data_IF_317350302721
#
_entry.id   IF_317350302721
#
_cell.length_a   1.000
_cell.length_b   1.000
_cell.length_c   1.000
_cell.angle_alpha   90.00
_cell.angle_beta   90.00
_cell.angle_gamma   90.00
#
_symmetry.space_group_name_H-M   'P 1'
#
loop_
_entity.id
_entity.type
_entity.pdbx_description
1 polymer ?
#
# COMPACT_ATOMS: atom_id res chain seq x y z
N UNK A 1 23.64 -25.23 -9.60
CA UNK A 1 24.07 -26.29 -8.80
C UNK A 1 23.55 -26.70 -8.18
N UNK A 2 21.91 -26.56 -7.99
CA UNK A 2 20.77 -26.45 -6.73
C UNK A 2 19.65 -27.48 -7.14
N UNK A 3 20.18 -28.48 -7.96
CA UNK A 3 19.04 -29.72 -8.18
C UNK A 3 18.74 -30.20 -7.34
N UNK A 4 17.10 -30.28 -7.61
CA UNK A 4 16.06 -30.45 -6.18
C UNK A 4 16.56 -31.76 -5.30
N UNK A 5 16.63 -31.94 -4.09
CA UNK A 5 16.70 -32.88 -2.98
C UNK A 5 16.39 -34.20 -3.96
N UNK A 6 17.54 -34.61 -4.27
CA UNK A 6 16.81 -36.12 -4.35
C UNK A 6 16.29 -37.14 -3.88
N UNK A 7 15.18 -38.34 -4.00
CA UNK A 7 14.43 -38.97 -2.95
C UNK A 7 15.38 -39.16 -2.17
N UNK A 8 16.94 -40.25 -2.30
CA UNK A 8 17.81 -40.45 -1.44
C UNK A 8 18.25 -39.80 -0.59
N UNK A 9 18.32 -38.37 -0.65
CA UNK A 9 19.01 -37.26 0.19
C UNK A 9 17.78 -37.50 1.06
N UNK A 10 16.44 -36.97 0.63
CA UNK A 10 15.35 -36.83 2.21
C UNK A 10 15.09 -37.92 2.71
N UNK A 11 15.59 -39.44 1.74
CA UNK A 11 15.41 -40.43 2.81
C UNK A 11 16.89 -40.74 3.86
N UNK A 12 17.61 -40.09 3.75
CA UNK A 12 18.96 -40.27 4.06
C UNK A 12 18.34 -39.41 5.47
N UNK A 13 17.88 -37.87 5.49
CA UNK A 13 17.74 -37.30 6.72
C UNK A 13 16.62 -37.54 7.34
N UNK A 14 15.52 -38.19 6.84
CA UNK A 14 14.49 -38.99 7.20
C UNK A 14 15.10 -40.14 8.02
N UNK A 15 15.98 -40.54 7.77
CA UNK A 15 16.56 -41.93 9.02
C UNK A 15 17.30 -41.11 9.82
N UNK A 16 18.14 -40.23 9.60
CA UNK A 16 18.72 -39.39 10.79
C UNK A 16 17.68 -38.89 11.89
N UNK A 17 16.77 -38.51 11.30
CA UNK A 17 15.05 -37.63 12.07
C UNK A 17 15.17 -39.17 12.95
N UNK A 18 14.48 -40.07 12.17
CA UNK A 18 13.93 -41.25 12.51
C UNK A 18 15.04 -42.00 13.68
N UNK A 19 16.16 -41.77 13.75
CA UNK A 19 17.33 -42.30 14.59
C UNK A 19 16.96 -41.15 15.90
N UNK A 20 17.07 -39.97 15.93
CA UNK A 20 16.78 -38.90 17.08
C UNK A 20 15.66 -38.99 17.47
N UNK A 21 14.31 -39.10 16.46
CA UNK A 21 12.66 -38.88 17.61
C UNK A 21 12.47 -40.42 17.08
N UNK A 22 12.93 -41.73 16.72
CA UNK A 22 11.90 -42.24 16.42
C UNK A 22 11.11 -42.72 15.19
N UNK A 23 11.05 -44.18 14.26
CA UNK A 23 9.82 -44.47 13.57
C UNK A 23 8.68 -44.24 14.18
N UNK A 24 8.16 -44.54 15.10
CA UNK A 24 6.51 -43.99 15.93
C UNK A 24 6.26 -42.85 15.90
N UNK A 25 7.31 -42.13 16.32
CA UNK A 25 7.14 -40.66 16.76
C UNK A 25 6.84 -40.05 15.66
N UNK A 26 7.33 -40.05 14.30
CA UNK A 26 7.07 -39.24 13.40
C UNK A 26 5.67 -39.71 12.81
N UNK A 27 5.05 -40.70 12.54
CA UNK A 27 3.10 -41.02 12.57
C UNK A 27 2.56 -40.51 13.57
N UNK A 28 2.92 -40.81 14.55
CA UNK A 28 1.90 -40.22 15.99
C UNK A 28 1.95 -38.69 15.70
N UNK A 29 2.98 -37.70 15.65
CA UNK A 29 3.28 -36.22 15.42
C UNK A 29 2.58 -35.55 13.82
N UNK A 30 2.59 -36.47 12.81
CA UNK A 30 1.66 -36.18 11.38
C UNK A 30 0.38 -36.44 11.71
N UNK A 31 -0.20 -37.39 12.73
CA UNK A 31 -1.55 -37.56 12.89
C UNK A 31 -2.14 -36.48 13.89
N UNK A 32 -1.06 -36.23 14.66
CA UNK A 32 -1.74 -34.72 15.62
C UNK A 32 -1.61 -33.77 14.79
N UNK A 33 -0.96 -33.47 14.30
CA UNK A 33 -0.45 -32.08 13.31
C UNK A 33 -1.78 -31.97 12.40
N UNK A 34 -2.20 -33.39 11.79
CA UNK A 34 -2.98 -33.64 10.74
C UNK A 34 -4.43 -32.89 10.84
N UNK A 35 -4.71 -33.25 12.26
CA UNK A 35 -5.86 -33.52 12.87
C UNK A 35 -5.99 -31.66 12.71
N UNK A 36 -5.12 -31.24 13.86
CA UNK A 36 -5.44 -29.36 13.86
C UNK A 36 -4.93 -28.76 12.67
N UNK A 37 -4.65 -29.15 11.59
CA UNK A 37 -4.05 -28.60 10.30
C UNK A 37 -5.53 -28.41 9.57
N UNK A 38 -6.15 -29.94 9.93
CA UNK A 38 -7.98 -30.09 9.39
C UNK A 38 -8.61 -29.21 9.55
N UNK A 39 -8.27 -29.10 11.18
CA UNK A 39 -9.49 -27.95 11.96
C UNK A 39 -9.06 -26.45 11.19
N UNK A 40 -8.23 -26.27 11.38
CA UNK A 40 -7.53 -25.27 11.10
C UNK A 40 -8.24 -24.69 9.61
N UNK A 41 -7.60 -25.88 8.67
CA UNK A 41 -7.95 -25.28 7.25
C UNK A 41 -9.88 -25.14 7.45
N UNK A 42 -10.90 -26.21 8.06
CA UNK A 42 -12.37 -25.61 8.18
C UNK A 42 -12.71 -24.31 8.72
N UNK A 43 -11.88 -24.04 9.68
CA UNK A 43 -12.33 -22.73 10.41
C UNK A 43 -11.95 -21.66 9.00
N UNK A 44 -10.33 -21.95 8.45
CA UNK A 44 -10.14 -21.09 7.42
C UNK A 44 -11.45 -20.48 6.24
N UNK A 45 -11.91 -21.92 5.75
CA UNK A 45 -12.79 -22.09 5.03
C UNK A 45 -13.64 -21.46 4.80
N UNK A 46 -14.28 -21.59 6.37
CA UNK A 46 -15.80 -20.88 6.69
C UNK A 46 -15.39 -19.78 6.50
N UNK A 47 -14.14 -18.90 7.55
CA UNK A 47 -13.65 -17.35 7.29
C UNK A 47 -13.92 -17.31 5.72
N UNK A 48 -13.43 -17.90 5.18
CA UNK A 48 -13.42 -17.47 3.55
C UNK A 48 -14.35 -17.70 3.02
N UNK A 49 -15.54 -18.19 3.29
CA UNK A 49 -16.96 -18.50 2.72
C UNK A 49 -17.51 -17.32 3.00
N UNK A 50 -17.28 -16.84 4.38
CA UNK A 50 -18.06 -15.36 5.21
C UNK A 50 -17.54 -13.78 4.61
N UNK A 51 -15.97 -14.35 4.30
CA UNK A 51 -15.64 -12.66 3.48
C UNK A 51 -15.90 -12.83 1.68
N UNK A 52 -16.18 -13.83 1.05
CA UNK A 52 -17.07 -14.12 -0.17
C UNK A 52 -18.09 -13.46 -0.51
N UNK A 53 -18.84 -13.89 1.07
CA UNK A 53 -20.09 -13.15 0.90
C UNK A 53 -20.55 -12.08 1.21
N UNK A 54 -19.87 -11.36 1.89
CA UNK A 54 -19.84 -9.93 2.30
C UNK A 54 -19.36 -9.23 0.54
N UNK A 55 -18.01 -9.61 0.21
CA UNK A 55 -17.23 -8.68 -0.79
C UNK A 55 -17.99 -9.20 -2.15
N UNK A 56 -19.23 -10.33 -2.41
CA UNK A 56 -20.25 -10.26 -3.14
C UNK A 56 -21.63 -9.54 -3.16
N UNK A 57 -21.76 -9.03 -1.71
CA UNK A 57 -22.78 -8.36 -1.31
C UNK A 57 -22.60 -6.40 -1.63
N UNK A 58 -20.80 -6.64 -1.59
CA UNK A 58 -21.09 -5.23 -2.03
C UNK A 58 -20.85 -4.88 -3.27
N UNK A 59 -20.09 -5.73 -4.06
CA UNK A 59 -20.40 -5.78 -5.64
C UNK A 59 -21.08 -6.02 -6.27
N UNK A 60 -22.45 -6.51 -5.69
CA UNK A 60 -23.75 -6.10 -6.43
C UNK A 60 -24.73 -5.55 -5.98
N UNK A 61 -24.69 -4.46 -5.37
CA UNK A 61 -25.30 -3.25 -5.16
C UNK A 61 -24.39 -1.65 -5.62
N UNK A 62 -24.54 -1.43 -6.74
CA UNK A 62 -23.61 -0.05 -7.13
C UNK A 62 -24.79 0.34 -7.56
N UNK A 63 -26.35 -0.21 -7.99
CA UNK A 63 -27.42 0.79 -8.82
C UNK A 63 -28.08 1.50 -8.06
N UNK A 64 -28.28 1.81 -6.90
CA UNK A 64 -29.68 2.41 -5.81
C UNK A 64 -28.96 3.28 -5.36
N UNK A 65 -27.85 3.98 -5.37
CA UNK A 65 -27.76 5.21 -4.23
C UNK A 65 -27.63 6.45 -4.98
N UNK A 66 -27.75 5.84 -6.95
CA UNK A 66 -28.21 7.38 -7.74
C UNK A 66 -29.62 7.28 -8.29
N UNK A 67 -30.45 7.64 -7.40
CA UNK A 67 -31.52 7.92 -8.24
C UNK A 67 -31.62 9.17 -9.11
N UNK A 68 -32.03 8.97 -10.63
CA UNK A 68 -31.92 9.67 -11.67
C UNK A 68 -32.73 10.89 -10.81
N UNK A 69 -31.90 12.18 -11.01
CA UNK A 69 -32.55 13.90 -10.92
C UNK A 69 -33.52 14.02 -11.62
N UNK A 70 -34.94 14.09 -11.31
CA UNK A 70 -36.36 14.35 -12.60
C UNK A 70 -35.37 15.42 -13.18
N UNK A 71 -36.07 15.19 -14.67
CA UNK A 71 -35.68 16.24 -15.30
C UNK A 71 -36.34 16.97 -14.84
N UNK A 72 -35.99 18.79 -15.09
CA UNK A 72 -36.45 20.64 -14.40
C UNK A 72 -37.33 20.43 -15.55
N UNK A 73 -39.20 20.60 -14.85
CA UNK A 73 -39.98 20.75 -16.08
C UNK A 73 -39.39 21.85 -17.09
N UNK A 74 -39.90 22.02 -18.64
CA UNK A 74 -39.68 23.30 -18.92
C UNK A 74 -40.52 24.12 -18.75
N UNK A 75 -40.04 25.07 -18.60
CA UNK A 75 -41.28 26.58 -18.70
C UNK A 75 -40.82 27.15 -17.43
N UNK A 76 -39.87 27.10 -16.85
CA UNK A 76 -39.99 28.25 -15.39
C UNK A 76 -38.74 29.52 -15.58
N UNK A 77 -39.03 30.57 -15.93
CA UNK A 77 -38.03 31.32 -16.25
C UNK A 77 -37.28 32.14 -15.05
N UNK A 78 -37.57 31.15 -14.09
CA UNK A 78 -37.34 31.76 -12.79
C UNK A 78 -36.02 30.96 -12.40
N UNK A 79 -36.13 29.88 -12.89
CA UNK A 79 -34.51 28.86 -13.02
C UNK A 79 -33.44 29.98 -13.47
N UNK A 80 -33.45 30.52 -14.83
CA UNK A 80 -32.58 31.34 -15.44
C UNK A 80 -32.13 32.39 -14.49
N UNK A 81 -32.43 33.27 -13.81
CA UNK A 81 -32.70 34.26 -13.27
C UNK A 81 -31.35 33.76 -11.79
N UNK A 82 -31.91 32.34 -11.26
CA UNK A 82 -30.92 32.36 -10.22
C UNK A 82 -29.70 31.95 -10.44
N UNK A 83 -29.43 31.36 -11.69
CA UNK A 83 -28.09 30.64 -12.37
C UNK A 83 -27.48 32.43 -12.47
N UNK A 84 -28.13 33.49 -13.32
CA UNK A 84 -27.81 34.66 -13.49
C UNK A 84 -26.89 35.45 -12.32
N UNK A 85 -27.48 35.75 -11.20
CA UNK A 85 -27.04 36.03 -10.22
C UNK A 85 -26.26 35.50 -9.32
N UNK A 86 -25.83 34.41 -9.20
CA UNK A 86 -24.95 34.00 -8.75
C UNK A 86 -23.51 33.44 -9.54
N UNK A 87 -23.45 33.79 -11.05
CA UNK A 87 -22.21 34.36 -11.97
C UNK A 87 -21.89 35.80 -11.35
N UNK A 88 -23.14 36.44 -10.73
CA UNK A 88 -22.24 38.19 -11.13
C UNK A 88 -21.83 38.07 -9.27
N UNK A 89 -21.55 37.42 -8.63
CA UNK A 89 -21.36 37.04 -6.97
C UNK A 89 -19.94 36.98 -6.84
N UNK A 90 -19.81 35.53 -7.88
CA UNK A 90 -18.16 34.68 -7.68
C UNK A 90 -16.91 35.44 -8.45
N UNK A 91 -17.08 37.05 -9.05
CA UNK A 91 -15.79 37.72 -9.46
C UNK A 91 -15.18 38.58 -8.27
N UNK A 92 -15.49 38.59 -6.79
CA UNK A 92 -14.90 39.62 -6.17
C UNK A 92 -14.62 39.70 -4.42
N UNK A 93 -14.25 38.21 -4.44
CA UNK A 93 -14.09 37.79 -2.80
C UNK A 93 -13.31 36.08 -2.61
N UNK A 94 -11.83 35.97 -3.11
CA UNK A 94 -11.07 35.15 -2.50
C UNK A 94 -9.14 35.53 -2.41
N UNK A 95 -9.14 36.44 -0.98
CA UNK A 95 -7.70 36.97 -0.90
C UNK A 95 -6.92 36.13 -0.52
N UNK A 96 -7.17 34.78 -0.33
CA UNK A 96 -6.38 33.21 -0.35
C UNK A 96 -5.39 33.32 -1.49
N UNK A 97 -5.68 33.59 -2.66
CA UNK A 97 -4.65 33.31 -3.72
C UNK A 97 -3.09 33.97 -3.51
N UNK A 98 -3.28 35.33 -2.85
CA UNK A 98 -2.44 36.07 -2.26
C UNK A 98 -1.54 35.67 -1.61
N UNK A 99 -1.80 34.80 0.04
CA UNK A 99 -1.58 34.08 0.64
C UNK A 99 -0.77 32.99 0.02
N UNK A 100 -0.86 32.22 -0.74
CA UNK A 100 -0.35 31.43 -1.19
C UNK A 100 1.24 31.29 -1.80
N UNK A 101 1.53 32.73 -2.88
CA UNK A 101 2.09 33.35 -3.41
C UNK A 101 3.54 33.86 -2.38
N UNK A 102 2.60 34.55 -1.59
CA UNK A 102 3.96 34.86 -0.51
C UNK A 102 4.65 33.81 0.16
N UNK A 103 4.36 32.20 0.17
CA UNK A 103 4.90 31.30 0.77
C UNK A 103 5.51 30.65 -0.04
N UNK A 104 5.36 30.49 -1.48
CA UNK A 104 6.41 30.30 -2.51
C UNK A 104 7.63 30.54 -2.90
N UNK A 105 7.37 32.35 -2.48
CA UNK A 105 8.69 33.15 -2.47
C UNK A 105 9.95 33.08 -1.33
N UNK A 106 9.04 31.98 -0.47
CA UNK A 106 10.02 31.99 0.84
C UNK A 106 11.32 30.51 1.07
N UNK A 107 10.89 29.94 -0.16
CA UNK A 107 11.05 28.42 0.10
C UNK A 107 12.73 28.37 -1.19
N UNK A 108 13.01 29.55 -1.60
CA UNK A 108 13.95 29.42 -2.53
C UNK A 108 15.39 30.38 -2.22
N UNK A 109 15.41 30.34 -0.86
CA UNK A 109 16.55 31.39 -0.45
C UNK A 109 17.04 30.66 1.01
N UNK A 110 18.00 29.24 0.96
CA UNK A 110 19.07 29.06 1.89
C UNK A 110 20.11 28.54 0.88
N UNK A 111 20.91 29.33 1.03
CA UNK A 111 22.26 29.37 1.42
C UNK A 111 23.21 29.23 -0.14
N UNK A 112 23.74 30.38 0.02
CA UNK A 112 24.79 30.97 -0.79
C UNK A 112 26.23 30.10 -0.05
N UNK A 113 27.31 29.71 -0.89
CA UNK A 113 28.48 28.84 -0.89
C UNK A 113 29.27 29.70 -0.15
N UNK A 114 30.53 29.36 0.71
CA UNK A 114 31.39 30.21 0.98
C UNK A 114 32.85 29.01 0.94
N UNK A 115 33.56 29.46 0.00
CA UNK A 115 34.89 28.93 0.00
C UNK A 115 35.91 29.33 1.25
N UNK A 116 36.76 28.27 1.59
CA UNK A 116 38.03 28.87 2.01
C UNK A 116 38.15 28.47 3.57
N UNK A 117 38.84 27.42 3.99
CA UNK A 117 39.59 27.20 5.09
C UNK A 117 40.78 25.62 5.04
N UNK A 118 41.43 25.75 4.08
CA UNK A 118 42.89 25.36 4.04
C UNK A 118 43.97 25.76 5.00
N UNK A 119 44.02 24.68 5.97
CA UNK A 119 45.18 24.36 6.81
C UNK A 119 45.58 22.78 7.63
N UNK A 120 46.57 22.53 7.47
CA UNK A 120 47.51 22.02 8.53
C UNK A 120 47.63 20.25 7.87
N UNK A 121 48.66 20.22 7.04
CA UNK A 121 49.46 18.94 7.29
C UNK A 121 50.04 18.91 5.53
N UNK A 122 51.48 19.74 5.63
CA UNK A 122 52.83 18.74 6.43
C UNK A 122 52.89 17.66 5.74
N UNK A 123 53.92 16.89 4.81
CA UNK A 123 55.24 17.38 4.50
C UNK A 123 55.58 15.97 3.88
N UNK A 124 56.26 16.13 2.66
CA UNK A 124 57.39 15.47 2.54
C UNK A 124 56.69 14.46 0.80
N UNK A 125 57.34 14.93 -0.25
CA UNK A 125 57.40 14.03 -1.07
C UNK A 125 57.66 14.59 -2.53
N UNK A 126 58.68 14.44 -3.13
CA UNK A 126 59.53 14.42 -4.28
C UNK A 126 58.98 14.00 -5.71
N UNK A 127 58.79 15.30 -6.40
CA UNK A 127 59.83 15.47 -7.46
C UNK A 127 59.61 14.95 -8.93
N UNK A 128 59.51 15.74 -10.13
CA UNK A 128 59.39 15.53 -11.42
C UNK A 128 60.85 14.17 -12.12
N UNK A 129 60.68 14.63 -13.60
CA UNK A 129 60.07 15.39 -14.65
C UNK A 129 59.55 14.74 -15.16
#
# INVERSE_FOLDING_TARGET
>A
MIGGLSMTEVIIILGLALLLLGPDQLPVLAKSLGKGLRELRKATDDLKGQFEQEIARIDTEPQRMIAPVPPPPPDDPAAARANARTSATEAAEDPAAARAAARRAAADLKVVPREGAESAGADRGVAKP
#
